data_IF_944623537853
#
_entry.id   IF_944623537853
#
_cell.length_a   1.000
_cell.length_b   1.000
_cell.length_c   1.000
_cell.angle_alpha   90.00
_cell.angle_beta   90.00
_cell.angle_gamma   90.00
#
_symmetry.space_group_name_H-M   'P 1'
#
loop_
_entity.id
_entity.type
_entity.pdbx_description
1 polymer ?
2 non-polymer ?
#
# COMPACT_ATOMS: atom_id res chain seq x y z
N UNK A 1 2.74 9.78 -0.04
CA UNK A 1 1.36 9.80 -0.53
C UNK A 1 0.66 11.09 -0.15
N UNK A 2 -0.55 11.28 -0.67
CA UNK A 2 -1.33 12.48 -0.39
C UNK A 2 -2.58 12.13 0.41
N UNK A 3 -3.15 13.15 1.08
CA UNK A 3 -4.36 12.97 1.90
C UNK A 3 -5.60 12.72 1.03
N UNK A 4 -5.57 13.19 -0.20
CA UNK A 4 -6.68 13.01 -1.12
C UNK A 4 -6.70 11.59 -1.68
N UNK A 5 -5.52 11.06 -1.97
CA UNK A 5 -5.40 9.72 -2.52
C UNK A 5 -5.64 8.66 -1.44
N UNK A 6 -5.16 8.94 -0.23
CA UNK A 6 -5.32 8.03 0.89
C UNK A 6 -6.80 7.89 1.26
N UNK A 7 -7.51 9.00 1.27
CA UNK A 7 -8.94 9.00 1.61
C UNK A 7 -9.75 8.34 0.51
N UNK A 8 -9.18 8.25 -0.68
CA UNK A 8 -9.86 7.64 -1.82
C UNK A 8 -9.72 6.13 -1.79
N UNK A 9 -9.16 5.60 -0.70
CA UNK A 9 -8.97 4.17 -0.55
C UNK A 9 -9.02 3.77 0.92
N UNK A 10 -9.83 4.47 1.70
CA UNK A 10 -9.97 4.19 3.12
C UNK A 10 -8.64 4.40 3.85
N UNK A 11 -7.66 4.94 3.13
CA UNK A 11 -6.34 5.21 3.70
C UNK A 11 -5.97 4.12 4.71
N UNK A 12 -6.36 2.89 4.42
CA UNK A 12 -6.07 1.76 5.29
C UNK A 12 -5.19 0.73 4.59
N UNK A 13 -4.08 0.37 5.23
CA UNK A 13 -3.16 -0.61 4.67
C UNK A 13 -3.78 -2.00 4.65
N UNK A 14 -3.96 -2.54 3.45
CA UNK A 14 -4.55 -3.86 3.29
C UNK A 14 -3.64 -4.95 3.86
N UNK A 15 -2.35 -4.86 3.52
CA UNK A 15 -1.38 -5.83 4.01
C UNK A 15 -1.72 -6.30 5.41
N UNK A 16 -1.98 -5.36 6.30
CA UNK A 16 -2.32 -5.68 7.69
C UNK A 16 -3.74 -5.23 8.02
N UNK A 17 -4.39 -4.58 7.05
CA UNK A 17 -5.75 -4.10 7.23
C UNK A 17 -5.88 -3.32 8.54
N UNK A 18 -5.14 -2.22 8.65
CA UNK A 18 -5.18 -1.40 9.85
C UNK A 18 -5.59 0.03 9.51
N UNK A 19 -4.60 0.90 9.30
CA UNK A 19 -4.87 2.29 8.99
C UNK A 19 -3.57 3.00 8.57
N UNK A 20 -3.72 4.01 7.72
CA UNK A 20 -2.56 4.78 7.25
C UNK A 20 -2.81 6.28 7.41
N UNK A 21 -2.23 6.86 8.47
CA UNK A 21 -2.39 8.28 8.73
C UNK A 21 -1.16 9.07 8.28
N UNK A 22 -0.01 8.41 8.30
CA UNK A 22 1.24 9.03 7.89
C UNK A 22 2.39 8.03 7.90
N UNK A 23 3.24 8.11 6.89
CA UNK A 23 4.37 7.20 6.79
C UNK A 23 4.11 6.05 5.83
N UNK A 24 3.67 6.37 4.62
CA UNK A 24 3.39 5.36 3.62
C UNK A 24 3.64 5.90 2.22
N UNK A 25 3.73 4.99 1.25
CA UNK A 25 3.97 5.37 -0.14
C UNK A 25 2.76 5.07 -1.01
N UNK A 26 2.88 5.34 -2.30
CA UNK A 26 1.79 5.11 -3.24
C UNK A 26 2.27 4.31 -4.45
N UNK A 27 1.54 3.25 -4.79
CA UNK A 27 1.91 2.41 -5.93
C UNK A 27 1.36 2.99 -7.22
N UNK A 28 2.03 2.69 -8.34
CA UNK A 28 1.63 3.17 -9.67
C UNK A 28 0.34 2.51 -10.15
N UNK A 29 -0.24 1.67 -9.31
CA UNK A 29 -1.48 0.97 -9.65
C UNK A 29 -2.67 1.56 -8.89
N UNK A 30 -2.39 2.57 -8.07
CA UNK A 30 -3.43 3.22 -7.29
C UNK A 30 -3.73 2.44 -6.01
N UNK A 31 -2.68 2.08 -5.29
CA UNK A 31 -2.82 1.33 -4.05
C UNK A 31 -1.71 1.70 -3.06
N UNK A 32 -2.09 2.41 -1.99
CA UNK A 32 -1.13 2.82 -0.98
C UNK A 32 -1.09 1.82 0.18
N UNK A 33 0.11 1.57 0.68
CA UNK A 33 0.29 0.64 1.80
C UNK A 33 1.48 1.04 2.66
N UNK A 34 1.45 0.64 3.93
CA UNK A 34 2.53 0.96 4.86
C UNK A 34 3.88 0.77 4.19
N UNK A 35 4.79 1.71 4.43
CA UNK A 35 6.13 1.65 3.85
C UNK A 35 6.91 0.47 4.41
N UNK A 36 6.45 -0.06 5.53
CA UNK A 36 7.12 -1.19 6.18
C UNK A 36 6.49 -2.51 5.74
N UNK A 37 5.19 -2.47 5.47
CA UNK A 37 4.46 -3.67 5.03
C UNK A 37 4.79 -4.01 3.59
N UNK A 38 5.09 -2.99 2.79
CA UNK A 38 5.41 -3.18 1.39
C UNK A 38 6.79 -3.82 1.24
N UNK A 39 7.83 -3.08 1.63
CA UNK A 39 9.19 -3.58 1.54
C UNK A 39 9.30 -4.99 2.12
N UNK A 40 8.39 -5.31 3.04
CA UNK A 40 8.39 -6.62 3.67
C UNK A 40 7.47 -7.59 2.92
N UNK A 41 6.48 -7.04 2.24
CA UNK A 41 5.53 -7.85 1.48
C UNK A 41 6.14 -8.31 0.17
N UNK A 42 6.82 -7.40 -0.52
CA UNK A 42 7.45 -7.72 -1.79
C UNK A 42 8.65 -8.65 -1.58
N UNK A 43 9.17 -8.68 -0.36
CA UNK A 43 10.32 -9.52 -0.03
C UNK A 43 9.93 -11.00 -0.11
N UNK A 44 8.64 -11.27 -0.26
CA UNK A 44 8.16 -12.64 -0.35
C UNK A 44 7.16 -12.79 -1.49
N UNK A 45 6.38 -11.74 -1.74
CA UNK A 45 5.38 -11.76 -2.80
C UNK A 45 5.53 -10.53 -3.70
N UNK A 46 6.10 -10.73 -4.88
CA UNK A 46 6.29 -9.65 -5.84
C UNK A 46 4.99 -9.28 -6.52
N UNK A 47 3.94 -9.05 -5.72
CA UNK A 47 2.64 -8.69 -6.25
C UNK A 47 1.84 -7.87 -5.24
N UNK A 48 1.11 -6.88 -5.74
CA UNK A 48 0.31 -6.01 -4.88
C UNK A 48 -0.52 -6.84 -3.90
N UNK A 49 -0.59 -6.37 -2.65
CA UNK A 49 -1.35 -7.06 -1.59
C UNK A 49 -2.85 -6.97 -1.81
N UNK A 50 -3.25 -6.37 -2.92
CA UNK A 50 -4.67 -6.22 -3.25
C UNK A 50 -4.93 -6.57 -4.71
N UNK A 51 -4.16 -5.95 -5.61
CA UNK A 51 -4.31 -6.19 -7.03
C UNK A 51 -3.25 -7.17 -7.53
N UNK A 52 -2.37 -7.59 -6.64
CA UNK A 52 -1.32 -8.53 -6.98
C UNK A 52 -0.83 -8.29 -8.41
N UNK A 53 -0.67 -7.03 -8.78
CA UNK A 53 -0.21 -6.68 -10.12
C UNK A 53 1.26 -6.28 -10.09
N UNK A 54 2.09 -7.07 -10.79
CA UNK A 54 3.53 -6.80 -10.85
C UNK A 54 3.80 -5.29 -10.85
N UNK A 55 4.64 -4.85 -9.92
CA UNK A 55 4.99 -3.44 -9.81
C UNK A 55 6.49 -3.25 -9.84
N UNK A 56 7.22 -4.07 -9.09
CA UNK A 56 8.66 -3.98 -9.03
C UNK A 56 9.28 -4.12 -10.43
X LIG B 1 0.38 -2.45 6.99
X LIG C 1 -2.13 -2.50 -6.87
#
# INVERSE_FOLDING_TARGET
ATPEELQAMDNVCIICREEMVTGAKRLPCNHIFHTSCLRSWFQRQQTCPTCRMDVL
ZN ZN
ZN ZN
#
